data_IF_474278025655
#
_entry.id   IF_474278025655
#
_cell.length_a   1.000
_cell.length_b   1.000
_cell.length_c   1.000
_cell.angle_alpha   90.00
_cell.angle_beta   90.00
_cell.angle_gamma   90.00
#
_symmetry.space_group_name_H-M   'P 1'
#
loop_
_entity.id
_entity.type
_entity.pdbx_description
1 polymer ?
#
# COMPACT_ATOMS: atom_id res chain seq x y z
N UNK A 1 4.64 14.14 -18.57
CA UNK A 1 5.71 14.79 -17.89
C UNK A 1 5.34 14.46 -16.94
N UNK A 2 5.85 13.38 -15.76
CA UNK A 2 5.35 12.63 -14.49
C UNK A 2 6.67 13.84 -13.48
N UNK A 3 6.23 14.43 -12.29
CA UNK A 3 6.64 14.77 -11.64
C UNK A 3 7.59 13.83 -10.65
N UNK A 4 8.89 13.90 -10.87
CA UNK A 4 9.52 13.26 -9.89
C UNK A 4 9.37 13.49 -7.98
N UNK A 5 8.91 12.91 -7.30
CA UNK A 5 8.97 13.38 -6.07
C UNK A 5 9.81 12.78 -5.32
N UNK A 6 10.83 13.55 -5.08
CA UNK A 6 11.96 13.25 -4.29
C UNK A 6 12.84 14.30 -3.81
N UNK A 7 11.93 15.24 -3.30
CA UNK A 7 12.22 16.60 -2.64
C UNK A 7 13.04 15.86 -1.51
N UNK A 8 14.81 16.17 -2.31
CA UNK A 8 15.78 16.26 -0.81
C UNK A 8 15.97 17.46 0.39
N UNK A 9 15.39 17.23 1.10
CA UNK A 9 15.31 18.03 2.57
C UNK A 9 16.85 18.20 2.14
N UNK A 10 17.12 19.49 2.84
CA UNK A 10 18.88 19.87 3.03
C UNK A 10 19.03 19.53 4.25
N UNK A 11 20.09 18.65 4.48
CA UNK A 11 20.01 18.50 5.71
C UNK A 11 21.36 17.07 5.98
N UNK A 12 21.35 16.43 4.53
CA UNK A 12 22.30 14.94 5.12
C UNK A 12 23.12 14.87 5.80
N UNK A 13 23.20 14.34 6.69
CA UNK A 13 24.61 13.57 7.46
C UNK A 13 25.87 12.89 6.50
N UNK A 14 26.96 12.95 6.71
CA UNK A 14 27.75 12.49 5.80
C UNK A 14 27.79 11.07 5.39
N UNK A 15 28.16 10.50 4.44
CA UNK A 15 28.23 8.94 3.93
C UNK A 15 29.75 8.50 4.75
N UNK A 16 28.92 7.77 5.70
CA UNK A 16 29.97 6.51 6.61
C UNK A 16 28.93 5.35 6.53
N UNK A 17 27.84 5.19 6.36
CA UNK A 17 27.04 3.99 6.41
C UNK A 17 26.82 3.15 4.97
N UNK A 18 28.04 2.01 5.28
CA UNK A 18 27.81 1.08 4.35
C UNK A 18 26.44 0.51 4.23
N UNK A 19 26.41 0.52 2.49
CA UNK A 19 25.20 0.24 1.92
C UNK A 19 25.15 -1.37 2.31
N UNK A 20 23.20 -1.43 2.13
CA UNK A 20 22.61 -3.02 2.30
C UNK A 20 24.09 -3.56 1.99
N UNK A 21 24.29 -5.27 3.02
CA UNK A 21 24.84 -6.08 2.05
C UNK A 21 24.50 -7.06 0.85
N UNK A 22 25.12 -7.21 0.07
CA UNK A 22 24.67 -7.80 -1.45
C UNK A 22 23.78 -9.25 -0.68
N UNK A 23 22.79 -9.69 -1.31
CA UNK A 23 21.81 -10.94 -1.24
C UNK A 23 21.75 -11.64 -2.27
N UNK A 24 21.61 -12.99 -2.16
CA UNK A 24 21.18 -13.76 -2.74
C UNK A 24 19.68 -14.61 -2.33
N UNK A 25 19.09 -14.64 -3.15
CA UNK A 25 17.95 -15.95 -2.49
C UNK A 25 18.23 -16.86 -3.75
N UNK A 26 18.18 -18.28 -3.89
CA UNK A 26 18.50 -19.14 -4.15
C UNK A 26 17.31 -20.31 -4.19
N UNK A 27 17.05 -20.65 -5.62
CA UNK A 27 16.08 -21.84 -5.49
C UNK A 27 15.00 -21.44 -5.45
N UNK A 28 14.35 -20.70 -5.20
CA UNK A 28 13.33 -19.66 -5.19
C UNK A 28 12.10 -20.00 -5.97
N UNK A 29 10.80 -20.32 -6.05
CA UNK A 29 9.88 -19.88 -6.76
C UNK A 29 9.53 -18.12 -7.09
N UNK A 30 9.73 -17.66 -8.00
CA UNK A 30 9.53 -15.92 -7.93
C UNK A 30 8.02 -15.78 -8.93
N UNK A 31 7.29 -15.21 -8.30
CA UNK A 31 6.31 -13.99 -8.34
C UNK A 31 6.68 -12.53 -8.46
N UNK A 32 7.08 -12.55 -9.95
CA UNK A 32 7.28 -10.89 -10.48
C UNK A 32 6.39 -10.07 -9.76
N UNK A 33 5.38 -9.94 -9.87
CA UNK A 33 4.32 -9.14 -9.92
C UNK A 33 3.93 -8.58 -10.78
N UNK A 34 3.50 -9.57 -11.51
CA UNK A 34 3.08 -9.45 -13.17
C UNK A 34 1.52 -9.23 -13.31
N UNK A 35 1.36 -10.21 -12.39
CA UNK A 35 0.02 -11.12 -12.06
C UNK A 35 -0.12 -12.51 -13.16
N UNK A 36 1.07 -12.94 -13.45
CA UNK A 36 0.89 -13.95 -13.84
C UNK A 36 1.89 -15.40 -12.88
N UNK A 37 1.62 -16.61 -13.26
CA UNK A 37 2.18 -17.71 -12.12
C UNK A 37 4.02 -17.30 -12.15
N UNK A 38 3.95 -18.15 -10.51
CA UNK A 38 5.50 -17.87 -10.30
C UNK A 38 6.49 -18.81 -10.86
N UNK A 39 7.54 -18.52 -11.09
CA UNK A 39 8.54 -19.16 -12.09
C UNK A 39 9.57 -19.65 -10.93
N UNK A 40 9.43 -20.97 -11.55
CA UNK A 40 10.02 -21.96 -10.62
C UNK A 40 11.40 -22.00 -10.50
N UNK A 41 12.40 -22.23 -9.57
CA UNK A 41 14.06 -22.68 -9.83
C UNK A 41 14.72 -21.42 -9.72
N UNK A 42 14.49 -20.36 -9.50
CA UNK A 42 14.95 -18.90 -9.75
C UNK A 42 16.03 -18.71 -8.76
N UNK A 43 17.28 -18.08 -9.16
CA UNK A 43 18.18 -16.84 -8.10
C UNK A 43 17.75 -15.67 -8.12
N UNK A 44 17.65 -15.17 -7.52
CA UNK A 44 17.09 -13.35 -7.23
C UNK A 44 18.73 -12.46 -6.92
N UNK A 45 19.18 -12.09 -7.32
CA UNK A 45 21.18 -11.37 -6.38
C UNK A 45 19.96 -9.42 -6.43
N UNK A 46 20.26 -9.05 -5.57
CA UNK A 46 20.60 -7.74 -5.00
C UNK A 46 21.25 -7.17 -4.42
N UNK A 47 21.89 -6.14 -4.86
CA UNK A 47 22.90 -5.46 -4.10
C UNK A 47 22.53 -4.02 -4.07
N UNK A 48 23.32 -3.35 -3.32
CA UNK A 48 23.05 -1.37 -3.41
C UNK A 48 21.52 -0.96 -3.20
N UNK A 49 20.74 -2.10 -2.55
CA UNK A 49 19.18 -1.58 -2.53
C UNK A 49 18.66 -2.01 -3.62
N UNK A 50 18.99 -2.71 -4.63
CA UNK A 50 18.34 -3.06 -5.90
C UNK A 50 18.41 -4.17 -6.31
N UNK A 51 17.34 -5.03 -7.28
CA UNK A 51 17.61 -6.09 -7.79
C UNK A 51 18.47 -6.28 -8.83
N UNK A 52 19.59 -6.59 -9.09
CA UNK A 52 20.41 -6.94 -9.97
C UNK A 52 20.15 -8.22 -11.02
N UNK A 53 19.78 -8.99 -10.82
CA UNK A 53 19.40 -10.08 -11.43
C UNK A 53 18.66 -11.41 -11.18
N UNK A 54 17.87 -11.18 -12.04
CA UNK A 54 16.81 -13.26 -11.74
C UNK A 54 17.12 -13.57 -12.78
N UNK A 55 17.36 -14.80 -12.26
CA UNK A 55 17.42 -16.00 -13.23
C UNK A 55 17.37 -17.21 -12.82
N UNK A 56 17.62 -18.53 -13.62
CA UNK A 56 17.55 -19.93 -13.37
C UNK A 56 18.73 -19.96 -11.99
N UNK A 57 18.59 -21.07 -11.46
CA UNK A 57 19.44 -21.45 -10.64
C UNK A 57 20.28 -21.92 -11.39
N UNK A 58 21.70 -22.18 -10.51
CA UNK A 58 23.03 -22.95 -11.24
C UNK A 58 23.50 -22.07 -12.43
N UNK A 59 22.82 -20.94 -13.23
CA UNK A 59 23.33 -19.87 -14.07
C UNK A 59 22.93 -18.71 -13.70
N UNK A 60 22.43 -18.46 -12.91
CA UNK A 60 22.63 -16.87 -11.84
C UNK A 60 23.40 -17.02 -10.50
N UNK A 61 25.08 -16.78 -10.64
CA UNK A 61 25.76 -16.95 -9.22
C UNK A 61 25.82 -15.99 -8.52
N UNK A 62 25.64 -16.14 -6.62
CA UNK A 62 25.77 -15.10 -5.77
C UNK A 62 26.95 -14.56 -6.13
N UNK A 63 27.24 -13.56 -5.46
CA UNK A 63 28.65 -12.57 -5.94
C UNK A 63 29.16 -13.00 -4.14
N UNK A 64 30.65 -13.12 -4.65
CA UNK A 64 31.30 -13.22 -3.39
C UNK A 64 30.39 -12.23 -2.05
N UNK A 65 30.64 -12.79 -1.00
CA UNK A 65 30.69 -12.11 0.40
C UNK A 65 29.23 -11.58 -0.04
N UNK A 66 28.35 -12.30 -0.51
CA UNK A 66 26.36 -12.40 -0.67
C UNK A 66 26.11 -12.89 0.82
N UNK A 67 25.14 -12.62 1.71
CA UNK A 67 23.96 -13.45 2.71
C UNK A 67 23.51 -14.22 1.43
N UNK A 68 23.62 -15.58 1.62
CA UNK A 68 22.96 -16.67 1.03
C UNK A 68 21.63 -17.10 1.57
N UNK A 69 20.32 -17.08 0.81
CA UNK A 69 19.03 -17.41 1.73
C UNK A 69 18.77 -18.94 0.89
N UNK A 70 18.56 -19.53 1.47
CA UNK A 70 17.71 -20.92 0.47
C UNK A 70 16.55 -20.87 0.18
N UNK A 71 16.06 -20.49 -1.18
CA UNK A 71 14.45 -20.17 -1.19
C UNK A 71 14.25 -21.68 -1.36
N UNK A 72 14.52 -22.73 -1.39
CA UNK A 72 14.14 -24.08 -1.71
C UNK A 72 12.85 -24.52 -0.92
N UNK A 73 11.47 -24.63 -1.59
CA UNK A 73 10.05 -24.81 -0.96
C UNK A 73 9.60 -23.82 -1.13
N UNK A 74 10.24 -22.38 -1.12
CA UNK A 74 9.41 -21.15 -0.75
C UNK A 74 9.27 -20.15 -2.45
N UNK A 75 8.21 -19.71 -2.00
CA UNK A 75 7.85 -18.48 -3.48
C UNK A 75 8.66 -16.86 -2.72
N UNK A 76 9.15 -16.37 -3.63
CA UNK A 76 10.01 -14.92 -3.32
C UNK A 76 8.37 -14.33 -4.11
N UNK A 77 8.35 -13.05 -3.47
CA UNK A 77 7.62 -11.97 -4.14
C UNK A 77 8.13 -10.65 -3.94
N UNK A 78 8.18 -9.83 -4.60
CA UNK A 78 7.67 -8.81 -4.02
C UNK A 78 7.26 -8.11 -2.48
N UNK A 79 7.84 -7.32 -1.61
CA UNK A 79 7.40 -6.85 -0.47
C UNK A 79 5.70 -6.01 -1.05
N UNK A 80 4.79 -6.61 0.17
CA UNK A 80 3.33 -5.90 0.06
C UNK A 80 3.74 -4.43 -0.29
N UNK A 81 2.44 -3.17 -0.62
CA UNK A 81 2.17 -2.01 -0.66
C UNK A 81 0.56 -2.11 -0.32
N UNK A 82 0.93 -1.40 0.91
CA UNK A 82 -0.51 -1.38 1.51
C UNK A 82 -1.58 0.17 1.11
N UNK A 83 -2.34 0.31 0.63
CA UNK A 83 -2.73 1.62 -0.22
C UNK A 83 -3.76 2.37 1.26
N UNK A 84 -3.60 1.73 2.17
CA UNK A 84 -4.83 2.40 2.98
C UNK A 84 -4.54 1.72 4.90
N UNK A 85 -3.65 2.38 5.68
CA UNK A 85 -3.74 2.01 6.85
C UNK A 85 -3.56 3.49 7.67
N UNK A 86 -3.91 2.95 8.91
CA UNK A 86 -3.46 3.72 10.09
C UNK A 86 -1.82 3.60 11.56
N UNK A 87 -0.92 3.96 10.09
CA UNK A 87 0.47 3.37 11.13
C UNK A 87 1.14 3.33 12.25
N UNK A 88 0.36 4.70 12.80
CA UNK A 88 0.51 5.03 14.36
C UNK A 88 -0.16 3.87 15.35
N UNK A 89 -1.21 2.94 14.81
CA UNK A 89 -1.61 2.25 15.95
C UNK A 89 -0.56 0.85 16.06
N UNK A 90 0.04 0.64 15.03
CA UNK A 90 0.99 -0.52 15.72
C UNK A 90 2.19 -0.36 15.42
N UNK A 91 3.96 -0.65 16.06
CA UNK A 91 5.24 -0.58 15.96
C UNK A 91 5.07 -0.77 14.52
N UNK A 92 6.08 0.15 13.46
CA UNK A 92 6.61 0.14 11.91
C UNK A 92 6.89 -1.27 11.90
N UNK A 93 7.93 -1.44 13.13
CA UNK A 93 8.48 -2.65 12.70
C UNK A 93 8.15 -4.08 12.47
N UNK A 94 6.65 -4.16 13.55
CA UNK A 94 5.92 -5.59 13.27
C UNK A 94 5.23 -5.45 11.83
N UNK A 95 4.92 -4.15 11.40
CA UNK A 95 3.85 -4.25 9.72
C UNK A 95 5.00 -4.59 8.79
N UNK A 96 6.51 -4.29 9.10
CA UNK A 96 7.58 -4.16 8.17
C UNK A 96 7.65 -6.06 8.37
N UNK A 97 7.98 -6.58 9.43
CA UNK A 97 8.67 -7.79 9.44
C UNK A 97 7.49 -9.14 8.61
N UNK A 98 6.28 -8.19 9.09
CA UNK A 98 5.35 -8.84 8.64
C UNK A 98 4.89 -8.70 6.98
N UNK A 99 5.85 -8.17 6.12
CA UNK A 99 6.11 -8.37 4.75
C UNK A 99 5.46 -7.11 3.88
N UNK A 100 5.03 -6.27 4.42
CA UNK A 100 4.44 -5.05 4.05
C UNK A 100 5.68 -3.79 4.24
N UNK A 101 6.11 -3.83 3.10
CA UNK A 101 7.19 -3.13 3.24
C UNK A 101 7.18 -1.62 2.95
N UNK A 102 6.10 -1.58 1.99
CA UNK A 102 5.47 0.29 1.55
C UNK A 102 4.03 0.07 2.21
N UNK A 103 3.71 1.99 2.79
CA UNK A 103 2.37 1.62 3.16
C UNK A 103 1.93 3.58 2.87
N UNK A 104 0.23 3.41 2.99
CA UNK A 104 -0.17 5.05 2.22
C UNK A 104 -1.09 5.08 3.41
N UNK A 105 -0.51 5.69 4.49
CA UNK A 105 -1.05 6.03 6.01
C UNK A 105 -2.29 7.44 5.36
N UNK A 106 -3.26 6.90 5.72
CA UNK A 106 -4.61 8.28 5.47
C UNK A 106 -5.20 8.70 6.17
N UNK A 107 -4.78 9.41 7.58
CA UNK A 107 -4.73 9.65 8.66
C UNK A 107 -4.63 9.89 9.80
N UNK A 108 -3.78 11.31 10.09
CA UNK A 108 -2.98 11.36 11.41
C UNK A 108 -2.77 12.82 11.40
N UNK A 109 -2.55 13.11 13.06
CA UNK A 109 -2.05 14.93 13.17
C UNK A 109 -0.55 14.79 12.41
N UNK A 110 -0.09 16.11 11.68
CA UNK A 110 0.80 16.35 10.57
C UNK A 110 1.96 15.90 11.86
N UNK A 111 2.34 16.29 13.00
CA UNK A 111 3.53 16.01 13.76
C UNK A 111 3.77 14.64 14.15
N UNK A 112 2.47 13.67 13.93
CA UNK A 112 2.78 12.30 14.54
C UNK A 112 3.48 11.59 12.84
N UNK A 113 2.95 11.89 12.13
CA UNK A 113 3.37 11.48 10.18
C UNK A 113 4.83 12.37 10.03
N UNK A 114 5.22 13.57 10.32
CA UNK A 114 6.38 13.72 10.50
C UNK A 114 7.60 12.96 11.23
N UNK A 115 6.87 12.83 12.62
CA UNK A 115 8.03 11.77 13.20
C UNK A 115 7.89 10.49 12.60
N UNK A 116 6.98 9.89 12.23
CA UNK A 116 7.43 8.62 11.34
C UNK A 116 7.80 8.68 9.97
N UNK A 117 7.19 9.75 9.23
CA UNK A 117 8.30 9.88 8.04
C UNK A 117 9.69 10.00 8.36
N UNK A 118 9.94 10.88 9.37
CA UNK A 118 11.68 11.11 9.43
C UNK A 118 12.06 9.41 9.77
N UNK A 119 11.69 8.64 10.58
CA UNK A 119 11.88 7.49 10.56
C UNK A 119 12.44 6.58 10.07
N UNK A 120 11.02 6.45 9.27
CA UNK A 120 10.63 5.57 8.20
C UNK A 120 12.05 5.96 6.87
N UNK A 121 11.99 7.16 6.41
CA UNK A 121 13.62 7.63 5.42
C UNK A 121 14.79 7.29 5.85
N UNK A 122 14.90 6.99 7.05
CA UNK A 122 16.24 6.36 7.96
C UNK A 122 16.94 5.25 6.89
N UNK A 123 18.14 5.11 6.56
CA UNK A 123 18.74 3.93 6.03
C UNK A 123 18.55 2.72 6.86
N UNK A 124 18.39 1.40 6.43
CA UNK A 124 17.68 0.51 7.84
C UNK A 124 16.76 0.39 8.34
N UNK A 125 15.72 1.19 7.78
CA UNK A 125 14.87 1.54 9.22
C UNK A 125 14.13 0.35 9.47
N UNK A 126 13.87 -0.05 10.36
CA UNK A 126 12.30 -0.87 10.41
C UNK A 126 11.12 -0.60 10.22
N UNK A 127 11.19 0.17 9.48
CA UNK A 127 9.31 0.90 9.13
C UNK A 127 9.52 0.25 7.50
N UNK A 128 8.12 -0.30 7.01
CA UNK A 128 7.53 0.54 5.78
C UNK A 128 7.77 1.85 4.98
N UNK A 129 8.07 1.81 3.94
CA UNK A 129 8.36 3.15 3.77
C UNK A 129 7.00 3.47 3.37
N UNK A 130 6.75 5.16 4.03
CA UNK A 130 5.64 5.96 4.43
C UNK A 130 5.21 6.75 3.10
N UNK A 131 3.81 7.03 2.47
CA UNK A 131 3.13 7.71 2.19
C UNK A 131 2.08 8.13 3.20
N UNK A 132 2.15 9.53 3.39
CA UNK A 132 1.05 10.32 3.83
C UNK A 132 0.05 10.81 3.16
N UNK A 133 -0.99 11.23 3.86
CA UNK A 133 -1.97 12.03 3.47
C UNK A 133 -2.28 13.31 4.33
N UNK A 134 -1.70 12.96 5.41
CA UNK A 134 -1.45 14.15 6.67
C UNK A 134 -3.04 14.16 7.21
N UNK A 135 -3.96 15.36 7.69
CA UNK A 135 -5.30 15.35 8.29
C UNK A 135 -5.94 14.86 7.22
N UNK A 136 -7.23 14.34 7.55
CA UNK A 136 -8.57 14.07 6.97
C UNK A 136 -9.30 15.53 7.15
N UNK A 137 -9.14 15.96 5.12
CA UNK A 137 -10.54 16.82 5.21
C UNK A 137 -12.03 16.65 5.09
N UNK A 138 -12.76 17.28 6.17
CA UNK A 138 -13.82 17.61 6.30
C UNK A 138 -14.36 18.81 6.93
N UNK A 139 -15.56 18.94 7.08
CA UNK A 139 -16.28 19.91 7.81
C UNK A 139 -16.45 19.92 8.91
N UNK A 140 -16.85 20.75 9.75
CA UNK A 140 -17.17 20.87 11.45
C UNK A 140 -18.14 19.98 11.68
N UNK A 141 -17.67 19.36 12.60
CA UNK A 141 -18.71 18.33 13.28
C UNK A 141 -18.60 17.20 12.40
N UNK A 142 -17.74 16.76 11.21
CA UNK A 142 -18.12 15.65 10.50
C UNK A 142 -17.18 14.57 10.67
N UNK A 143 -16.81 13.75 10.23
CA UNK A 143 -16.24 12.15 10.53
C UNK A 143 -14.67 12.42 10.01
N UNK A 144 -13.57 12.68 10.59
CA UNK A 144 -13.47 12.28 12.44
C UNK A 144 -13.48 12.73 13.05
N UNK A 145 -14.04 14.06 12.98
CA UNK A 145 -13.50 14.96 14.55
C UNK A 145 -14.26 14.73 15.62
N UNK A 146 -15.09 13.70 15.77
CA UNK A 146 -15.92 12.97 16.99
C UNK A 146 -15.70 11.39 17.46
N UNK A 147 -14.48 10.81 16.27
CA UNK A 147 -14.23 9.85 16.23
C UNK A 147 -13.48 9.11 17.42
N UNK A 148 -13.47 8.14 18.17
CA UNK A 148 -12.51 8.09 19.79
C UNK A 148 -11.44 7.29 19.11
N UNK A 149 -11.39 6.74 17.81
CA UNK A 149 -9.95 6.46 17.48
C UNK A 149 -8.99 7.73 17.25
N UNK A 150 -9.37 8.86 16.79
CA UNK A 150 -9.08 9.77 15.97
C UNK A 150 -8.48 10.84 17.14
N UNK A 151 -6.96 10.93 17.46
CA UNK A 151 -6.61 12.22 18.10
C UNK A 151 -6.91 13.54 17.24
N UNK A 152 -7.13 14.62 18.63
CA UNK A 152 -7.43 16.49 18.15
C UNK A 152 -6.17 15.90 16.84
N UNK A 153 -6.54 16.97 16.11
CA UNK A 153 -5.28 16.87 14.80
C UNK A 153 -5.89 16.25 13.85
N UNK A 154 -6.32 15.24 14.22
CA UNK A 154 -6.28 13.73 12.64
C UNK A 154 -7.10 14.69 12.06
N UNK A 155 -8.61 15.47 11.72
CA UNK A 155 -9.16 16.53 10.86
C UNK A 155 -8.69 17.68 10.87
N UNK A 156 -9.12 18.07 9.58
CA UNK A 156 -8.96 19.29 9.21
C UNK A 156 -10.42 19.95 8.60
N UNK A 157 -10.86 20.06 9.46
CA UNK A 157 -12.18 20.73 9.21
C UNK A 157 -12.10 22.38 8.25
N UNK A 158 -12.80 22.07 7.49
CA UNK A 158 -13.30 23.29 6.40
C UNK A 158 -14.68 23.88 6.44
N UNK A 159 -15.02 24.91 6.05
CA UNK A 159 -16.35 25.58 5.86
C UNK A 159 -16.69 26.42 4.98
N UNK A 160 -15.92 26.39 3.74
CA UNK A 160 -16.22 26.76 1.98
C UNK A 160 -15.09 26.28 1.07
N UNK A 161 -15.20 26.85 0.35
CA UNK A 161 -14.43 26.45 -0.60
C UNK A 161 -13.21 26.57 -0.80
N UNK A 162 -12.76 28.48 -0.04
CA UNK A 162 -11.66 29.16 -0.68
C UNK A 162 -10.73 28.15 1.06
N UNK A 163 -11.91 28.29 1.66
CA UNK A 163 -10.64 27.06 3.02
C UNK A 163 -9.95 26.01 2.85
N UNK A 164 -10.99 25.37 1.86
CA UNK A 164 -10.83 24.17 1.48
C UNK A 164 -9.43 23.89 0.56
N UNK A 165 -9.35 24.99 -0.51
CA UNK A 165 -8.36 25.31 -1.32
C UNK A 165 -7.13 25.28 -0.84
N UNK A 166 -7.43 26.54 0.43
CA UNK A 166 -6.30 26.53 1.35
C UNK A 166 -5.11 25.14 1.98
N UNK A 167 -6.42 24.39 2.90
CA UNK A 167 -6.52 23.28 3.71
C UNK A 167 -5.49 22.02 2.44
N UNK A 168 -5.83 22.07 1.35
CA UNK A 168 -4.95 21.53 0.40
C UNK A 168 -3.73 21.87 -0.11
N UNK A 169 -3.50 22.98 0.23
CA UNK A 169 -2.12 23.77 -0.05
C UNK A 169 -1.29 23.80 1.14
N UNK A 170 -2.04 23.33 2.22
CA UNK A 170 -1.07 23.10 3.25
C UNK A 170 -0.86 21.89 3.42
N UNK A 171 -1.35 21.02 3.31
CA UNK A 171 -1.03 19.75 3.40
C UNK A 171 0.40 19.21 2.09
N UNK A 172 -0.49 19.76 0.70
CA UNK A 172 0.90 20.08 -0.18
C UNK A 172 2.09 19.96 0.17
N UNK A 173 1.81 21.65 0.56
CA UNK A 173 3.25 21.87 1.43
C UNK A 173 4.03 21.04 2.03
N UNK A 174 3.18 20.21 3.28
CA UNK A 174 3.67 19.62 3.90
C UNK A 174 4.14 17.85 3.40
N UNK A 175 4.05 18.19 2.61
CA UNK A 175 3.99 16.80 1.33
C UNK A 175 3.04 15.68 1.83
N UNK A 176 2.17 15.84 1.70
CA UNK A 176 1.14 14.97 1.47
C UNK A 176 1.45 14.45 0.00
N UNK A 177 1.06 12.81 -0.05
CA UNK A 177 1.03 11.96 -0.77
C UNK A 177 -0.08 11.69 -2.08
N UNK A 178 -1.52 12.27 -1.27
CA UNK A 178 -2.78 12.10 -1.92
C UNK A 178 -3.58 13.23 -0.81
N UNK A 179 -4.62 13.88 -1.01
CA UNK A 179 -5.75 14.60 -0.34
C UNK A 179 -6.52 13.10 0.36
N UNK A 180 -6.73 13.27 1.65
CA UNK A 180 -7.82 12.03 2.24
C UNK A 180 -8.98 13.28 2.73
N UNK A 181 -10.47 12.65 2.29
CA UNK A 181 -11.47 13.47 2.50
C UNK A 181 -12.40 12.30 2.96
N UNK A 182 -13.65 13.07 3.99
CA UNK A 182 -14.31 12.39 4.62
C UNK A 182 -15.73 12.31 4.00
N UNK A 183 -16.54 11.78 3.47
CA UNK A 183 -17.93 12.04 3.47
C UNK A 183 -18.57 10.24 3.84
N UNK A 184 -19.28 10.80 5.09
CA UNK A 184 -19.76 9.84 5.88
C UNK A 184 -21.10 10.54 6.64
N UNK A 185 -22.23 10.43 5.94
CA UNK A 185 -23.49 11.00 6.12
C UNK A 185 -24.16 10.34 7.49
N UNK A 186 -23.62 9.08 7.47
CA UNK A 186 -24.48 8.13 8.65
C UNK A 186 -23.44 8.62 10.11
N UNK A 187 -22.92 9.22 10.21
CA UNK A 187 -21.90 9.63 11.49
C UNK A 187 -22.05 11.04 11.59
N UNK A 188 -22.59 11.98 10.50
CA UNK A 188 -22.06 13.46 10.76
C UNK A 188 -22.16 14.19 9.66
N UNK A 189 -22.63 15.46 9.60
CA UNK A 189 -22.34 16.70 8.23
C UNK A 189 -21.08 15.98 7.28
N UNK A 190 -21.30 16.39 6.29
CA UNK A 190 -20.57 15.86 4.98
C UNK A 190 -20.20 17.35 4.00
N UNK A 191 -18.58 17.30 3.20
CA UNK A 191 -18.41 18.14 2.46
C UNK A 191 -19.47 18.44 1.28
N UNK A 192 -19.73 19.52 1.38
CA UNK A 192 -20.93 19.97 0.00
C UNK A 192 -20.00 19.46 -1.36
N UNK A 193 -21.37 19.56 -1.76
CA UNK A 193 -20.70 18.94 -3.40
C UNK A 193 -19.32 20.68 -4.09
N UNK A 194 -19.56 21.61 -3.79
CA UNK A 194 -19.13 23.31 -4.11
C UNK A 194 -17.31 22.94 -3.36
N UNK A 195 -17.73 22.68 -2.17
CA UNK A 195 -16.32 22.38 -1.20
C UNK A 195 -15.51 21.27 -2.23
N UNK A 196 -16.42 20.10 -1.95
CA UNK A 196 -15.50 18.90 -2.46
C UNK A 196 -14.71 19.04 -3.82
N UNK A 197 -15.40 19.92 -4.92
CA UNK A 197 -14.97 20.38 -6.16
C UNK A 197 -13.25 20.95 -5.66
N UNK A 198 -14.19 22.16 -5.03
CA UNK A 198 -12.61 23.17 -4.75
C UNK A 198 -11.22 22.00 -4.25
N UNK A 199 -11.77 20.92 -3.20
CA UNK A 199 -10.68 20.69 -2.98
C UNK A 199 -9.70 19.03 -4.43
N UNK A 200 -11.10 18.96 -4.87
CA UNK A 200 -10.13 18.40 -6.70
C UNK A 200 -9.72 19.28 -7.46
N UNK A 201 -10.03 20.31 -7.49
CA UNK A 201 -9.73 21.34 -8.21
C UNK A 201 -8.05 21.39 -7.41
N UNK A 202 -7.62 22.17 -6.42
CA UNK A 202 -6.63 22.52 -5.47
C UNK A 202 -5.60 21.48 -5.82
N UNK A 203 -6.25 19.86 -5.37
CA UNK A 203 -5.39 18.45 -5.39
C UNK A 203 -4.79 18.51 -6.80
N UNK A 204 -5.58 18.65 -7.93
CA UNK A 204 -5.57 17.86 -9.34
C UNK A 204 -4.20 19.45 -9.72
N UNK A 205 -4.21 20.69 -9.59
CA UNK A 205 -3.82 21.77 -9.66
C UNK A 205 -1.72 21.27 -9.04
N UNK A 206 -2.03 20.72 -7.67
CA UNK A 206 -0.53 20.38 -6.94
C UNK A 206 -0.33 18.54 -7.35
N UNK A 207 -0.84 18.42 -8.54
CA UNK A 207 -0.56 16.79 -9.15
C UNK A 207 -0.81 15.95 -8.04
N UNK A 208 -1.87 16.45 -7.07
CA UNK A 208 -2.13 15.26 -6.07
C UNK A 208 -3.73 14.33 -6.46
N UNK A 209 -4.14 13.14 -6.12
CA UNK A 209 -4.89 12.76 -6.14
C UNK A 209 -6.00 12.80 -5.06
N UNK A 210 -7.26 12.39 -5.13
CA UNK A 210 -7.84 12.88 -3.62
C UNK A 210 -8.53 11.22 -3.76
N UNK A 211 -8.38 10.56 -2.49
CA UNK A 211 -9.06 9.66 -2.15
C UNK A 211 -10.40 9.99 -0.75
N UNK A 212 -11.58 9.38 -0.91
CA UNK A 212 -12.78 9.34 -0.02
C UNK A 212 -13.27 8.60 0.88
N UNK A 213 -13.19 8.19 1.93
CA UNK A 213 -14.29 7.85 3.09
C UNK A 213 -15.66 8.01 2.49
N UNK A 214 -16.26 6.61 1.68
CA UNK A 214 -17.50 7.00 1.75
C UNK A 214 -18.66 6.34 2.63
N UNK A 215 -19.03 6.38 2.94
CA UNK A 215 -20.68 5.73 3.67
C UNK A 215 -21.60 5.82 3.46
N UNK A 216 -22.17 6.21 2.24
CA UNK A 216 -23.61 5.67 1.16
C UNK A 216 -23.27 6.12 -0.22
N UNK A 217 -23.89 5.44 -0.81
CA UNK A 217 -24.14 4.95 -2.39
C UNK A 217 -24.35 6.55 -2.72
N UNK A 218 -25.03 7.64 -1.90
CA UNK A 218 -25.18 8.91 -2.23
C UNK A 218 -24.18 9.89 -2.30
N UNK A 219 -22.68 9.46 -1.18
CA UNK A 219 -21.52 9.84 -1.19
C UNK A 219 -20.39 9.70 -1.83
N UNK A 220 -20.99 8.33 -2.02
CA UNK A 220 -19.75 8.04 -3.73
C UNK A 220 -20.61 8.44 -4.66
N UNK A 221 -21.85 8.82 -5.15
CA UNK A 221 -22.38 9.44 -6.24
C UNK A 221 -21.97 10.93 -6.14
N UNK A 222 -21.82 11.45 -5.29
CA UNK A 222 -21.40 12.81 -5.01
C UNK A 222 -19.84 13.13 -5.75
N UNK A 223 -18.96 12.02 -4.79
CA UNK A 223 -17.75 11.69 -4.92
C UNK A 223 -17.18 12.00 -6.46
N UNK A 224 -18.10 10.90 -7.07
CA UNK A 224 -17.70 10.60 -8.44
C UNK A 224 -18.15 12.20 -9.44
N UNK A 225 -19.14 12.68 -8.76
CA UNK A 225 -20.06 14.30 -9.30
C UNK A 225 -18.73 14.75 -9.66
N UNK A 226 -17.78 14.52 -8.92
CA UNK A 226 -16.82 16.35 -8.97
C UNK A 226 -15.33 15.95 -8.89
N UNK A 227 -15.12 14.39 -9.55
CA UNK A 227 -14.18 14.13 -10.44
C UNK A 227 -12.85 13.58 -8.95
N UNK A 228 -13.35 13.03 -7.49
CA UNK A 228 -12.62 11.95 -6.68
C UNK A 228 -12.41 10.73 -8.04
N UNK A 229 -10.87 10.36 -7.89
CA UNK A 229 -10.24 9.34 -8.45
C UNK A 229 -10.22 8.35 -7.59
N UNK A 230 -10.36 8.13 -6.12
CA UNK A 230 -10.13 6.87 -5.26
C UNK A 230 -11.60 7.13 -3.98
N UNK A 231 -11.69 5.73 -4.22
CA UNK A 231 -12.62 5.15 -3.08
C UNK A 231 -11.68 4.47 -2.30
N UNK A 232 -11.04 4.83 -0.65
CA UNK A 232 -10.64 4.63 0.65
C UNK A 232 -11.15 3.29 1.40
N UNK A 233 -12.54 3.25 0.70
CA UNK A 233 -13.54 2.25 1.69
C UNK A 233 -14.55 1.98 0.03
N UNK A 234 -15.32 0.93 0.21
CA UNK A 234 -16.34 0.65 -0.69
C UNK A 234 -17.01 0.99 0.20
N UNK A 235 -18.37 1.55 -0.32
CA UNK A 235 -19.70 2.40 0.41
C UNK A 235 -20.27 1.29 1.69
N UNK A 236 -20.37 2.14 3.14
CA UNK A 236 -20.77 1.17 4.00
C UNK A 236 -22.24 1.11 4.20
N UNK A 237 -22.69 1.28 2.87
CA UNK A 237 -23.96 1.26 2.34
C UNK A 237 -24.64 -0.32 2.98
N UNK A 238 -25.55 -0.37 3.48
CA UNK A 238 -26.27 -1.66 3.79
C UNK A 238 -26.80 -2.47 2.70
N UNK A 239 -27.44 -1.20 1.66
CA UNK A 239 -27.72 -1.59 0.73
C UNK A 239 -27.18 -1.46 -0.90
N UNK A 240 -27.65 -2.54 -1.63
CA UNK A 240 -26.68 -2.62 -2.83
C UNK A 240 -26.74 -1.36 -3.75
N UNK A 241 -25.45 -1.03 -4.21
CA UNK A 241 -25.42 0.33 -5.17
C UNK A 241 -26.10 0.29 -6.34
N UNK A 242 -26.91 1.07 -6.84
CA UNK A 242 -27.37 1.11 -8.27
C UNK A 242 -26.29 0.86 -9.43
N UNK A 243 -27.44 -0.67 -10.10
CA UNK A 243 -26.57 -0.84 -11.39
C UNK A 243 -25.34 0.38 -11.57
N UNK A 244 -26.35 1.63 -12.08
CA UNK A 244 -25.77 2.66 -13.02
C UNK A 244 -24.71 3.56 -12.43
N UNK A 245 -24.53 3.52 -11.15
CA UNK A 245 -23.13 3.95 -10.29
C UNK A 245 -22.45 2.86 -9.89
N UNK A 246 -22.69 1.93 -9.98
CA UNK A 246 -21.31 1.00 -9.92
C UNK A 246 -20.50 0.95 -11.86
N UNK A 247 -21.39 1.10 -12.32
CA UNK A 247 -20.55 1.21 -13.52
C UNK A 247 -19.90 2.22 -13.70
N UNK A 248 -20.29 3.62 -13.63
CA UNK A 248 -19.77 4.80 -13.36
C UNK A 248 -18.53 4.87 -12.44
N UNK A 249 -18.50 4.11 -11.32
CA UNK A 249 -17.39 4.06 -10.50
C UNK A 249 -16.64 2.55 -11.13
N UNK A 250 -16.63 1.75 -11.49
CA UNK A 250 -15.69 0.85 -12.45
C UNK A 250 -14.83 1.58 -13.67
N UNK A 251 -15.96 2.81 -14.38
CA UNK A 251 -15.03 3.41 -15.39
C UNK A 251 -13.89 4.54 -14.92
N UNK A 252 -14.27 5.04 -13.72
CA UNK A 252 -13.73 6.47 -13.31
C UNK A 252 -12.74 6.22 -11.95
N UNK A 253 -13.23 5.34 -10.83
CA UNK A 253 -12.22 5.67 -9.79
C UNK A 253 -11.68 4.32 -9.57
N UNK A 254 -10.81 3.92 -8.89
CA UNK A 254 -10.08 3.15 -7.98
C UNK A 254 -10.31 2.97 -6.79
N UNK A 255 -10.82 1.97 -6.63
CA UNK A 255 -11.20 1.36 -5.28
C UNK A 255 -10.20 0.23 -4.06
N UNK A 256 -10.21 0.53 -3.06
CA UNK A 256 -9.52 0.32 -2.18
C UNK A 256 -10.37 -0.31 -0.95
N UNK A 257 -10.94 -1.56 -1.34
CA UNK A 257 -12.23 -2.22 -0.42
C UNK A 257 -12.22 -2.32 0.88
N UNK A 258 -11.15 -2.22 1.18
CA UNK A 258 -10.79 -2.79 2.79
C UNK A 258 -11.95 -3.62 3.58
N UNK A 259 -12.26 -4.30 2.50
CA UNK A 259 -13.18 -5.28 3.26
C UNK A 259 -13.23 -6.39 4.44
N UNK A 260 -12.17 -6.72 4.95
CA UNK A 260 -11.60 -7.55 6.38
C UNK A 260 -12.22 -6.42 7.59
N UNK A 261 -12.38 -5.02 7.21
CA UNK A 261 -13.04 -4.13 8.17
C UNK A 261 -14.44 -4.29 8.51
N UNK A 262 -15.04 -4.66 7.63
CA UNK A 262 -16.59 -4.51 7.19
C UNK A 262 -16.78 -5.76 6.35
N UNK A 263 -16.93 -6.76 6.42
CA UNK A 263 -16.86 -7.72 5.23
C UNK A 263 -18.88 -8.41 5.16
N UNK A 264 -19.38 -7.18 5.09
CA UNK A 264 -20.66 -7.45 5.34
C UNK A 264 -21.01 -7.96 3.43
N UNK A 265 -22.20 -8.86 3.67
CA UNK A 265 -22.50 -9.30 2.26
C UNK A 265 -22.71 -8.19 1.12
N UNK A 266 -23.81 -7.21 1.36
CA UNK A 266 -23.90 -5.96 0.95
C UNK A 266 -22.77 -5.38 -0.04
N UNK A 267 -21.36 -5.10 0.78
CA UNK A 267 -19.96 -4.95 0.52
C UNK A 267 -19.39 -5.76 -0.39
N UNK A 268 -19.71 -7.19 -0.04
CA UNK A 268 -18.56 -7.94 -0.74
C UNK A 268 -19.51 -8.53 -2.16
N UNK A 269 -20.74 -8.24 -2.18
CA UNK A 269 -21.67 -8.45 -3.64
C UNK A 269 -21.08 -7.25 -4.49
N UNK A 270 -21.13 -5.57 -3.69
CA UNK A 270 -20.71 -4.47 -4.00
C UNK A 270 -19.19 -4.34 -5.06
N UNK A 271 -18.53 -5.09 -4.33
CA UNK A 271 -16.96 -4.79 -4.82
C UNK A 271 -17.06 -6.45 -6.39
N UNK A 272 -17.41 -7.26 -5.84
CA UNK A 272 -17.94 -8.15 -7.29
C UNK A 272 -18.23 -7.77 -8.02
N UNK A 273 -19.44 -7.26 -7.90
CA UNK A 273 -20.07 -6.10 -9.36
C UNK A 273 -19.23 -5.43 -9.86
N UNK A 274 -18.37 -4.50 -8.69
CA UNK A 274 -17.82 -3.66 -9.72
C UNK A 274 -16.38 -4.05 -10.22
N UNK A 275 -15.72 -5.13 -9.97
CA UNK A 275 -14.82 -6.49 -10.72
C UNK A 275 -15.37 -6.73 -11.61
N UNK A 276 -16.56 -7.58 -11.93
CA UNK A 276 -17.31 -8.10 -12.80
C UNK A 276 -17.30 -6.74 -14.09
N UNK A 277 -17.56 -5.47 -13.82
CA UNK A 277 -17.68 -4.87 -14.85
C UNK A 277 -15.91 -4.08 -15.02
N UNK A 278 -15.12 -4.35 -14.85
CA UNK A 278 -13.57 -3.71 -15.48
C UNK A 278 -13.31 -3.19 -13.98
N UNK A 279 -13.87 -3.01 -12.94
CA UNK A 279 -13.11 -2.04 -12.05
C UNK A 279 -11.96 -2.37 -11.70
N UNK A 280 -11.35 -1.10 -11.51
CA UNK A 280 -9.84 -1.05 -10.66
C UNK A 280 -9.58 -1.30 -9.16
N UNK A 281 -9.05 -1.89 -8.95
CA UNK A 281 -8.76 -2.51 -7.26
C UNK A 281 -7.55 -2.51 -6.90
N UNK A 282 -7.07 -1.57 -5.76
CA UNK A 282 -5.94 -1.95 -5.06
C UNK A 282 -6.12 -2.06 -3.76
N UNK A 283 -4.94 -3.16 -3.12
CA UNK A 283 -5.38 -4.02 -1.47
C UNK A 283 -4.52 -2.79 -1.10
N UNK A 284 -5.81 -2.38 -0.09
CA UNK A 284 -5.14 -1.89 1.45
C UNK A 284 -6.65 -2.14 2.51
N UNK A 285 -6.06 -2.65 3.47
CA UNK A 285 -6.36 -3.06 4.80
C UNK A 285 -7.13 -2.33 5.60
N UNK A 286 -6.36 -0.99 5.88
CA UNK A 286 -7.45 0.05 7.01
C UNK A 286 -6.80 -0.68 8.28
N UNK A 287 -5.48 -0.77 8.46
CA UNK A 287 -4.58 -1.58 9.41
C UNK A 287 -4.76 -0.57 10.51
N UNK A 288 -5.41 -0.54 12.13
CA UNK A 288 -5.81 0.03 12.60
C UNK A 288 -7.08 0.49 13.26
N UNK A 289 -7.98 -0.45 12.22
CA UNK A 289 -9.05 -1.12 12.56
C UNK A 289 -9.24 -2.71 13.28
N UNK A 290 -10.04 -3.19 13.83
CA UNK A 290 -10.22 -4.45 14.29
C UNK A 290 -10.36 -5.21 13.17
N UNK A 291 -9.57 -6.40 13.47
CA UNK A 291 -9.14 -7.02 11.92
C UNK A 291 -7.91 -7.33 11.71
N UNK A 292 -7.40 -6.45 10.09
CA UNK A 292 -6.06 -6.40 9.97
C UNK A 292 -4.71 -6.17 10.65
N UNK A 293 -3.98 -7.46 10.88
CA UNK A 293 -3.19 -7.65 11.55
C UNK A 293 -1.79 -6.88 10.79
N UNK A 294 -1.34 -6.36 12.00
CA UNK A 294 0.24 -5.73 11.42
C UNK A 294 1.57 -6.65 10.54
N UNK A 295 0.42 -6.83 9.70
CA UNK A 295 1.44 -7.77 8.25
C UNK A 295 0.25 -7.57 7.47
N UNK A 296 0.88 -8.54 6.33
CA UNK A 296 0.14 -9.02 5.06
C UNK A 296 -1.61 -9.76 5.69
N UNK A 297 -2.36 -8.55 5.21
CA UNK A 297 -3.56 -9.40 5.52
C UNK A 297 -4.26 -10.06 4.55
N UNK A 298 -4.13 -11.82 4.81
CA UNK A 298 -4.52 -12.83 3.85
C UNK A 298 -5.98 -12.93 3.66
N UNK A 299 -6.86 -12.32 4.81
CA UNK A 299 -8.57 -12.18 4.65
C UNK A 299 -9.56 -11.59 3.84
N UNK A 300 -8.16 -9.83 3.94
CA UNK A 300 -8.31 -8.90 2.50
C UNK A 300 -8.20 -9.62 1.53
N UNK A 301 -6.84 -10.69 0.75
CA UNK A 301 -6.79 -11.12 -0.08
C UNK A 301 -7.67 -11.99 -0.58
N UNK A 302 -8.42 -13.15 0.53
CA UNK A 302 -9.19 -13.66 0.36
C UNK A 302 -10.33 -13.36 -0.02
N UNK A 303 -10.90 -12.18 0.63
CA UNK A 303 -12.17 -11.65 -0.14
C UNK A 303 -11.95 -10.94 -1.46
N UNK A 304 -10.62 -10.12 -1.50
CA UNK A 304 -10.77 -9.92 -2.93
C UNK A 304 -10.99 -11.10 -3.80
N UNK A 305 -10.37 -12.05 -3.46
CA UNK A 305 -10.32 -13.61 -4.67
C UNK A 305 -11.75 -13.80 -4.75
N UNK A 306 -12.56 -13.86 -3.32
CA UNK A 306 -14.17 -13.84 -3.50
C UNK A 306 -14.70 -12.90 -4.37
N UNK A 307 -14.81 -11.68 -4.36
CA UNK A 307 -14.61 -10.87 -5.15
C UNK A 307 -14.50 -10.94 -6.76
N UNK A 308 -13.63 -12.17 -7.62
CA UNK A 308 -13.25 -12.30 -8.31
C UNK A 308 -12.27 -11.97 -9.00
N UNK A 309 -11.52 -11.33 -8.63
CA UNK A 309 -9.94 -11.27 -8.84
C UNK A 309 -8.90 -12.98 -8.63
N UNK A 310 -8.79 -13.14 -9.98
CA UNK A 310 -7.77 -14.36 -9.84
C UNK A 310 -6.43 -14.46 -8.51
N UNK A 311 -6.40 -14.87 -8.27
CA UNK A 311 -5.31 -14.99 -6.93
C UNK A 311 -4.19 -14.33 -7.36
N UNK A 312 -3.62 -14.52 -8.62
CA UNK A 312 -2.66 -13.57 -9.27
C UNK A 312 -2.42 -12.03 -9.44
N UNK A 313 -3.75 -12.03 -9.69
CA UNK A 313 -4.34 -10.47 -9.33
C UNK A 313 -4.33 -9.89 -8.19
N UNK A 314 -4.75 -10.43 -7.15
CA UNK A 314 -5.00 -10.41 -6.15
C UNK A 314 -3.94 -9.91 -5.57
N UNK A 315 -2.84 -10.81 -5.68
CA UNK A 315 -1.43 -10.51 -5.28
C UNK A 315 -0.83 -9.20 -5.96
N UNK A 316 -1.19 -9.03 -7.39
CA UNK A 316 -0.95 -7.78 -8.20
C UNK A 316 -1.13 -6.61 -7.54
N UNK A 317 -3.25 -6.86 -6.91
CA UNK A 317 -2.96 -5.48 -6.89
C UNK A 317 -2.79 -5.14 -5.17
N UNK A 318 -2.05 -6.02 -4.74
CA UNK A 318 -1.04 -5.69 -3.83
C UNK A 318 0.73 -5.33 -3.52
N UNK A 319 0.96 -5.24 -4.99
CA UNK A 319 2.31 -5.66 -5.41
C UNK A 319 2.61 -4.20 -6.21
N UNK A 320 2.68 -4.79 -7.42
CA UNK A 320 2.77 -3.76 -8.54
C UNK A 320 1.42 -2.81 -9.14
N UNK A 321 0.50 -3.59 -9.11
CA UNK A 321 -0.76 -2.36 -9.23
C UNK A 321 -0.67 -1.45 -8.12
N UNK A 322 -0.79 -1.33 -7.08
CA UNK A 322 -0.77 -0.51 -5.72
C UNK A 322 0.80 -0.22 -5.87
N UNK A 323 1.82 -0.14 -6.65
CA UNK A 323 2.42 0.59 -6.53
C UNK A 323 2.53 1.74 -7.71
N UNK A 324 1.75 1.22 -9.32
CA UNK A 324 1.62 1.81 -9.96
C UNK A 324 0.91 2.57 -9.60
N UNK A 325 -0.52 2.50 -9.18
CA UNK A 325 -1.22 3.59 -8.51
C UNK A 325 -0.83 4.56 -7.36
N UNK A 326 0.05 4.14 -7.16
CA UNK A 326 0.45 5.35 -6.11
C UNK A 326 2.11 6.04 -6.33
N UNK A 327 2.04 5.87 -7.60
CA UNK A 327 3.20 6.33 -8.56
C UNK A 327 4.86 6.26 -7.66
N UNK A 328 5.23 5.04 -7.55
CA UNK A 328 6.08 4.06 -6.96
C UNK A 328 7.31 3.63 -7.65
N UNK A 329 7.36 4.13 -8.78
CA UNK A 329 8.91 3.35 -9.79
C UNK A 329 9.86 2.59 -9.00
N UNK A 330 9.73 1.64 -9.55
CA UNK A 330 10.83 0.30 -8.80
C UNK A 330 10.15 -0.31 -8.00
N UNK A 331 9.24 -0.54 -7.38
CA UNK A 331 8.11 -1.25 -6.40
C UNK A 331 7.44 -2.07 -7.04
N UNK A 332 7.21 -2.69 -6.26
CA UNK A 332 6.46 -3.72 -6.55
C UNK A 332 6.45 -4.59 -7.60
N UNK A 333 7.56 -5.00 -7.85
CA UNK A 333 8.15 -6.03 -8.96
C UNK A 333 9.43 -6.58 -8.48
N UNK A 334 9.63 -8.02 -8.47
CA UNK A 334 10.60 -8.70 -8.66
C UNK A 334 11.39 -8.51 -10.35
N UNK A 335 12.15 -7.73 -10.48
CA UNK A 335 12.88 -7.72 -11.66
C UNK A 335 13.94 -6.85 -11.70
N UNK A 336 14.84 -7.45 -12.47
CA UNK A 336 16.23 -6.58 -12.76
C UNK A 336 16.21 -4.67 -12.67
N UNK A 337 16.48 -3.87 -11.64
CA UNK A 337 16.83 -2.85 -11.73
C UNK A 337 15.13 -2.33 -10.93
N UNK A 338 14.85 -3.30 -10.20
CA UNK A 338 13.66 -2.52 -9.33
C UNK A 338 14.30 -2.62 -7.52
N UNK A 339 13.82 -2.00 -7.13
CA UNK A 339 13.83 -2.00 -5.44
C UNK A 339 13.87 -3.49 -4.82
N UNK A 340 14.98 -3.91 -3.93
CA UNK A 340 15.05 -4.72 -3.13
C UNK A 340 14.05 -4.95 -2.02
N UNK A 341 12.87 -4.69 -2.23
CA UNK A 341 11.82 -5.20 -1.07
C UNK A 341 11.45 -6.27 -1.65
N UNK A 342 11.63 -6.87 -0.49
CA UNK A 342 11.04 -8.81 -0.85
C UNK A 342 10.67 -9.52 0.11
N UNK A 343 9.96 -10.17 -0.10
CA UNK A 343 8.97 -10.75 0.84
C UNK A 343 9.03 -12.40 0.20
N UNK A 344 9.55 -13.31 1.00
CA UNK A 344 10.21 -15.03 0.96
C UNK A 344 8.90 -15.40 1.90
N UNK A 345 8.36 -16.49 1.30
CA UNK A 345 7.37 -16.81 2.11
C UNK A 345 7.33 -18.99 1.71
N UNK A 346 7.12 -19.04 3.10
CA UNK A 346 6.92 -20.76 2.59
C UNK A 346 5.93 -21.02 1.89
N UNK A 347 6.35 -22.40 0.67
CA UNK A 347 5.03 -22.49 -0.08
C UNK A 347 4.43 -21.54 -0.88
N UNK A 348 3.54 -22.12 -1.78
CA UNK A 348 2.67 -21.33 -2.89
C UNK A 348 1.43 -20.44 -2.09
N UNK A 349 1.73 -19.12 -2.14
CA UNK A 349 0.76 -18.22 -1.77
C UNK A 349 -0.37 -18.38 -3.34
N UNK A 350 -0.13 -18.30 -4.48
CA UNK A 350 -1.26 -18.37 -5.34
C UNK A 350 -2.12 -19.81 -5.18
N UNK A 351 -1.99 -20.83 -4.87
CA UNK A 351 -2.28 -21.86 -4.28
C UNK A 351 -3.02 -22.07 -2.68
N UNK A 352 -2.47 -21.27 -2.23
CA UNK A 352 -2.49 -21.43 -0.59
C UNK A 352 -2.27 -19.78 -0.27
N UNK A 353 -3.47 -18.68 0.19
CA UNK A 353 -3.11 -17.57 0.45
C UNK A 353 -2.22 -17.37 2.20
N UNK A 354 -2.84 -18.75 2.62
CA UNK A 354 -2.32 -18.88 4.08
C UNK A 354 -0.51 -18.54 4.22
N UNK A 355 -0.07 -19.39 3.02
CA UNK A 355 1.35 -19.21 3.03
C UNK A 355 1.86 -17.49 3.29
N UNK A 356 1.71 -17.00 3.00
CA UNK A 356 1.37 -15.42 2.97
C UNK A 356 2.31 -14.59 4.62
N UNK A 357 1.68 -15.93 5.32
CA UNK A 357 1.54 -15.36 6.91
C UNK A 357 3.21 -16.95 7.57
N UNK A 358 3.84 -17.36 6.09
CA UNK A 358 4.89 -18.10 6.53
C UNK A 358 6.44 -17.24 5.76
N UNK A 359 6.34 -16.15 7.12
CA UNK A 359 7.41 -15.18 6.71
C UNK A 359 8.93 -15.88 6.79
N UNK A 360 9.87 -16.29 5.97
CA UNK A 360 10.97 -16.33 5.43
C UNK A 360 12.34 -15.17 5.92
N UNK A 361 12.04 -14.64 4.81
CA UNK A 361 12.62 -13.43 4.70
C UNK A 361 11.76 -12.43 4.54
N UNK A 362 11.91 -10.80 4.73
CA UNK A 362 11.16 -9.52 4.47
C UNK A 362 13.00 -8.84 4.46
N UNK A 363 12.94 -7.88 3.03
CA UNK A 363 13.66 -7.23 2.75
C UNK A 363 12.97 -5.25 2.13
N UNK A 364 13.37 -4.49 2.93
CA UNK A 364 13.43 -2.93 2.60
C UNK A 364 14.54 -2.43 1.86
N UNK A 365 14.33 -1.68 0.44
CA UNK A 365 15.87 -1.40 0.18
C UNK A 365 17.05 -2.17 0.46
N UNK A 366 16.52 -3.68 0.05
CA UNK A 366 17.93 -4.55 0.43
C UNK A 366 18.23 -4.96 2.24
N UNK A 367 18.07 -3.83 2.87
CA UNK A 367 17.89 -4.18 4.38
C UNK A 367 17.14 -5.56 4.76
N UNK A 368 17.82 -6.62 5.42
CA UNK A 368 17.09 -7.44 5.91
C UNK A 368 16.01 -7.27 7.61
N UNK A 369 14.87 -6.95 7.05
CA UNK A 369 13.84 -6.62 8.46
C UNK A 369 13.37 -7.87 9.23
N UNK A 370 13.09 -9.20 8.92
CA UNK A 370 13.35 -9.36 9.01
C UNK A 370 13.80 -11.45 8.62
N UNK A 371 14.31 -12.47 9.07
CA UNK A 371 14.85 -13.69 9.00
C UNK A 371 14.65 -14.69 9.66
N UNK A 372 13.57 -15.78 9.21
CA UNK A 372 13.63 -16.85 10.33
C UNK A 372 14.34 -17.83 9.24
N UNK A 373 14.53 -18.00 8.13
CA UNK A 373 15.40 -18.98 7.50
C UNK A 373 16.14 -19.53 7.76
N UNK A 374 16.73 -20.81 7.51
CA UNK A 374 18.15 -21.64 7.85
C UNK A 374 19.07 -20.63 7.02
N UNK A 375 20.20 -20.43 7.76
CA UNK A 375 21.43 -19.94 7.08
C UNK A 375 21.90 -21.05 6.33
N UNK A 376 21.88 -20.77 4.93
CA UNK A 376 22.62 -21.87 4.28
C UNK A 376 24.47 -22.00 4.77
N UNK A 377 24.67 -22.93 5.30
CA UNK A 377 26.35 -22.95 5.53
C UNK A 377 26.69 -22.62 4.26
N UNK A 378 27.78 -22.42 4.78
CA UNK A 378 28.62 -21.85 3.45
C UNK A 378 29.18 -23.17 2.72
N UNK A 379 28.48 -23.76 1.35
CA UNK A 379 28.89 -24.76 0.83
C UNK A 379 30.35 -24.81 0.63
N UNK A 380 31.45 -25.95 0.84
CA UNK A 380 32.44 -26.16 0.65
C UNK A 380 32.97 -26.00 -0.86
N UNK A 381 34.35 -25.73 -1.18
CA UNK A 381 34.26 -25.64 -2.21
C UNK A 381 34.07 -27.03 -2.86
N UNK A 382 33.89 -27.19 -4.14
CA UNK A 382 33.98 -28.36 -4.65
C UNK A 382 35.36 -28.96 -5.40
N UNK A 383 36.07 -29.76 -4.73
CA UNK A 383 37.34 -30.38 -5.64
C UNK A 383 37.57 -29.70 -7.30
#
# INVERSE_FOLDING_TARGET
>A
MVPVYLAAMPGSPAPDAAGPPALAVVGAAVFDGGGGPPLPGRTVVAAGGVIERVGPVGRTVPPAGAVVVDGAGATLLPGFVDAHVHLDCYPPAQVLAGGVTTVRDLGWPAERLAALGARAAAPGAASPRLLAAGQIVTVPGGYPTRAPWAPPGTARPVDGPAEAAAAVAELAEAGAAVIKVALDDRVGPTLPAPVLAAIVEAAVERGLGVTAHVGTAAEAAKALAVGVGELAHWPFDPRPLPDPLVDALAEAVVAVPTLHIDPSPARRAGVRRFVARGGRVVYGTDLGNQGPPPAVDTEELRLLVEAGLPPAQALAAATSLAAAHLGLAGTGRVVAGARADLLLVDGDPLADLAALSRVRLVTRDGWVAANSGRQGGATPPVP
#
